data_IF_056990647883
#
_entry.id   IF_056990647883
#
_cell.length_a   1.000
_cell.length_b   1.000
_cell.length_c   1.000
_cell.angle_alpha   90.00
_cell.angle_beta   90.00
_cell.angle_gamma   90.00
#
_symmetry.space_group_name_H-M   'P 1'
#
loop_
_entity.id
_entity.type
_entity.pdbx_description
1 polymer ?
#
# COMPACT_ATOMS: atom_id res chain seq x y z
N UNK A 1 11.62 -4.61 22.28
CA UNK A 1 11.00 -5.20 20.45
C UNK A 1 9.78 -6.38 20.54
N UNK A 2 8.63 -6.78 20.27
CA UNK A 2 8.17 -8.03 20.38
C UNK A 2 7.50 -8.53 18.99
N UNK A 3 7.82 -9.34 18.17
CA UNK A 3 7.65 -10.00 16.64
C UNK A 3 6.91 -10.98 17.05
N UNK A 4 5.55 -11.41 16.62
CA UNK A 4 4.48 -12.28 16.87
C UNK A 4 4.16 -12.68 15.66
N UNK A 5 4.70 -14.10 14.97
CA UNK A 5 3.81 -14.59 13.53
C UNK A 5 2.63 -14.66 14.19
N UNK A 6 1.52 -14.63 13.79
CA UNK A 6 0.01 -14.72 13.77
C UNK A 6 -0.89 -14.81 12.95
N UNK A 7 -2.11 -15.28 12.77
CA UNK A 7 -2.96 -15.25 11.53
C UNK A 7 -4.07 -14.18 12.16
N UNK A 8 -4.83 -13.81 11.58
CA UNK A 8 -5.86 -12.54 11.89
C UNK A 8 -7.20 -13.01 10.88
N UNK A 9 -8.42 -13.05 10.92
CA UNK A 9 -8.81 -13.64 10.07
C UNK A 9 -8.79 -14.41 8.76
N UNK A 10 -7.79 -15.25 9.19
CA UNK A 10 -7.34 -16.32 8.19
C UNK A 10 -5.73 -15.86 7.41
N UNK A 11 -5.32 -14.51 7.72
CA UNK A 11 -4.45 -13.81 7.02
C UNK A 11 -3.03 -14.02 7.94
N UNK A 12 -1.98 -14.82 6.76
CA UNK A 12 -0.80 -14.77 8.63
C UNK A 12 -0.04 -13.33 8.09
N UNK A 13 0.41 -13.13 9.31
CA UNK A 13 1.08 -11.74 9.13
C UNK A 13 2.07 -11.72 10.74
N UNK A 14 2.71 -10.53 10.71
CA UNK A 14 3.73 -10.24 11.34
C UNK A 14 3.29 -9.30 12.36
N UNK A 15 2.91 -9.27 13.51
CA UNK A 15 2.49 -8.47 14.42
C UNK A 15 3.74 -7.66 15.46
N UNK A 16 4.02 -6.35 15.22
CA UNK A 16 5.50 -5.71 15.55
C UNK A 16 5.01 -4.71 16.95
N UNK A 17 5.32 -4.84 17.77
CA UNK A 17 5.51 -3.78 19.19
C UNK A 17 6.17 -3.61 19.80
N UNK A 18 6.24 -2.32 20.67
CA UNK A 18 7.55 -2.26 21.83
C UNK A 18 6.83 -3.36 23.13
N UNK A 19 7.48 -4.07 23.42
CA UNK A 19 7.62 -4.73 24.86
C UNK A 19 6.64 -3.60 25.82
N UNK A 20 7.43 -2.85 26.09
CA UNK A 20 6.72 -1.52 27.24
C UNK A 20 5.28 -1.12 27.16
N UNK A 21 4.87 -1.47 26.07
CA UNK A 21 3.52 -1.04 25.73
C UNK A 21 2.42 -2.08 25.17
N UNK A 22 2.89 -3.64 26.01
CA UNK A 22 1.88 -4.49 25.84
C UNK A 22 0.24 -4.18 26.45
N UNK A 23 -0.59 -4.45 25.84
CA UNK A 23 -1.64 -3.69 26.55
C UNK A 23 -2.12 -2.54 26.60
N UNK A 24 -1.79 -1.53 25.87
CA UNK A 24 -1.89 -0.36 25.78
C UNK A 24 -2.71 -0.22 24.41
N UNK A 25 -3.75 0.46 24.48
CA UNK A 25 -4.79 0.90 22.78
C UNK A 25 -3.63 1.96 22.12
N UNK A 26 -3.04 1.95 20.99
CA UNK A 26 -2.36 2.39 20.29
C UNK A 26 -2.62 2.24 19.00
N UNK A 27 -2.86 3.00 17.84
CA UNK A 27 -2.92 3.35 16.53
C UNK A 27 -2.23 2.11 16.00
N UNK A 28 -2.70 1.35 15.08
CA UNK A 28 -2.33 0.52 14.12
C UNK A 28 -1.51 0.95 13.06
N UNK A 29 -0.57 0.26 12.89
CA UNK A 29 -0.15 0.67 11.30
C UNK A 29 -0.09 -0.82 9.96
N UNK A 30 -1.05 -1.05 9.25
CA UNK A 30 -0.83 -2.10 8.38
C UNK A 30 0.23 -1.68 7.09
N UNK A 31 1.10 -2.46 7.26
CA UNK A 31 2.18 -1.58 5.89
C UNK A 31 2.16 -3.01 5.19
N UNK A 32 2.03 -2.88 3.94
CA UNK A 32 2.20 -4.38 2.75
C UNK A 32 3.33 -4.19 2.50
N UNK A 33 3.97 -5.36 1.54
CA UNK A 33 5.26 -5.79 1.11
C UNK A 33 5.02 -5.58 -0.69
N UNK A 34 6.20 -5.68 -1.35
CA UNK A 34 5.77 -5.71 -2.71
C UNK A 34 5.99 -6.73 -3.40
N UNK A 35 5.45 -7.02 -4.83
CA UNK A 35 5.48 -8.23 -5.69
C UNK A 35 6.84 -8.86 -5.35
N UNK A 36 6.51 -10.41 -5.41
CA UNK A 36 8.07 -11.32 -4.79
C UNK A 36 8.46 -10.90 -3.78
N UNK A 37 8.09 -10.11 -2.84
CA UNK A 37 8.47 -10.22 -1.81
C UNK A 37 7.69 -10.84 -0.83
N UNK A 38 7.82 -10.82 0.89
CA UNK A 38 7.27 -11.55 1.75
C UNK A 38 7.04 -10.43 3.14
N UNK A 39 6.43 -10.75 3.80
CA UNK A 39 5.72 -9.92 5.27
C UNK A 39 7.40 -9.56 5.76
N UNK A 40 8.23 -10.35 6.07
CA UNK A 40 9.47 -10.12 6.73
C UNK A 40 10.32 -9.16 5.94
N UNK A 41 10.56 -8.69 4.89
CA UNK A 41 11.32 -7.83 4.05
C UNK A 41 10.79 -6.29 4.35
N UNK A 42 9.96 -6.37 5.08
CA UNK A 42 8.97 -4.61 5.58
C UNK A 42 9.59 -4.37 7.27
N UNK A 43 10.20 -5.79 7.96
CA UNK A 43 10.94 -5.32 9.14
C UNK A 43 11.25 -4.05 9.49
N UNK A 44 11.89 -3.34 8.69
CA UNK A 44 12.90 -2.60 9.09
C UNK A 44 11.89 -1.43 9.07
N UNK A 45 10.90 -1.38 8.46
CA UNK A 45 9.68 -0.30 8.43
C UNK A 45 9.42 -0.08 9.65
N UNK A 46 8.37 -1.81 10.05
CA UNK A 46 8.32 -1.97 11.60
C UNK A 46 8.66 -1.72 12.48
N UNK A 47 9.87 -1.74 12.80
CA UNK A 47 10.97 -1.69 13.79
C UNK A 47 10.78 -0.54 14.05
N UNK A 48 10.78 0.53 13.30
CA UNK A 48 11.06 2.40 13.32
C UNK A 48 9.54 2.92 13.26
N UNK A 49 8.32 2.25 12.85
CA UNK A 49 7.36 2.72 13.39
C UNK A 49 6.44 1.75 14.76
N UNK A 50 7.09 0.68 15.41
CA UNK A 50 7.02 0.43 16.61
C UNK A 50 7.64 1.60 17.57
N UNK A 51 8.83 1.66 17.33
CA UNK A 51 9.41 2.45 18.29
C UNK A 51 9.24 4.06 18.38
N UNK A 52 8.17 4.50 17.68
CA UNK A 52 6.98 5.75 17.52
C UNK A 52 6.08 5.47 18.42
N UNK A 53 5.94 4.36 18.88
CA UNK A 53 4.48 3.72 19.51
C UNK A 53 3.31 3.08 18.62
N UNK A 54 3.61 2.56 17.79
CA UNK A 54 2.36 2.00 16.90
C UNK A 54 2.82 0.81 17.35
N UNK A 55 1.55 -0.18 17.22
CA UNK A 55 1.31 -1.62 16.81
C UNK A 55 1.74 -1.36 15.25
N UNK A 56 2.06 -2.43 14.40
CA UNK A 56 2.11 -2.70 12.83
C UNK A 56 2.35 -4.04 12.80
N UNK A 57 1.15 -4.33 11.86
CA UNK A 57 0.72 -5.32 11.44
C UNK A 57 1.44 -5.38 9.73
N UNK A 58 2.02 -6.60 9.30
CA UNK A 58 2.74 -6.49 8.56
C UNK A 58 2.55 -8.17 7.80
N UNK A 59 1.43 -7.97 6.70
CA UNK A 59 0.03 -9.25 6.04
C UNK A 59 0.76 -9.47 5.34
N UNK A 60 0.88 -11.46 4.99
CA UNK A 60 1.33 -12.05 3.42
C UNK A 60 0.83 -11.48 2.78
N UNK A 61 0.79 -11.05 1.24
CA UNK A 61 -0.16 -11.27 0.11
C UNK A 61 -0.53 -12.69 -0.19
N UNK A 62 -1.76 -12.51 -0.71
CA UNK A 62 -2.09 -13.79 -1.23
C UNK A 62 -0.83 -14.19 -2.30
N UNK A 63 -0.51 -15.64 -2.69
CA UNK A 63 0.45 -16.05 -3.51
C UNK A 63 1.96 -15.68 -3.05
N UNK A 64 2.36 -15.03 -1.44
CA UNK A 64 3.17 -14.98 -1.23
C UNK A 64 3.65 -15.05 -0.25
N UNK A 65 5.08 -15.56 0.23
CA UNK A 65 5.87 -16.11 1.49
C UNK A 65 4.87 -17.34 1.97
N UNK A 66 4.28 -17.27 2.97
CA UNK A 66 3.64 -18.54 3.37
C UNK A 66 2.51 -19.21 2.56
N UNK A 67 1.81 -18.26 2.04
CA UNK A 67 1.10 -18.20 1.05
C UNK A 67 1.41 -18.36 -0.52
N UNK A 68 2.67 -19.10 -0.55
CA UNK A 68 3.02 -19.28 -1.99
C UNK A 68 2.65 -20.73 -2.26
N UNK A 69 2.11 -20.53 -4.22
CA UNK A 69 2.37 -21.83 -4.76
C UNK A 69 3.10 -22.17 -5.74
N UNK A 70 2.96 -23.30 -6.10
CA UNK A 70 4.36 -23.48 -7.20
C UNK A 70 4.18 -22.76 -8.39
N UNK A 71 4.37 -21.82 -8.45
CA UNK A 71 3.92 -20.65 -9.74
C UNK A 71 5.30 -20.18 -10.44
N UNK A 72 5.34 -20.36 -11.51
CA UNK A 72 6.52 -19.68 -12.35
C UNK A 72 6.26 -18.17 -12.09
N UNK A 73 7.71 -17.12 -12.43
CA UNK A 73 7.32 -16.02 -12.36
C UNK A 73 6.45 -15.13 -13.34
N UNK A 74 6.13 -15.83 -14.72
CA UNK A 74 5.43 -15.29 -15.48
C UNK A 74 3.84 -15.62 -15.21
N UNK A 75 3.69 -16.67 -14.56
CA UNK A 75 2.40 -17.19 -13.97
C UNK A 75 2.33 -16.42 -12.84
N UNK A 76 2.65 -16.23 -11.97
CA UNK A 76 2.57 -15.61 -10.59
C UNK A 76 2.65 -14.10 -11.33
N UNK A 77 2.81 -13.32 -12.52
CA UNK A 77 2.55 -12.21 -12.73
C UNK A 77 1.46 -11.76 -13.55
N UNK A 78 0.94 -12.92 -14.07
CA UNK A 78 -0.12 -12.89 -14.74
C UNK A 78 -1.34 -12.92 -13.51
N UNK A 79 -1.07 -13.26 -12.34
CA UNK A 79 -2.33 -12.84 -11.02
C UNK A 79 -1.91 -11.81 -10.45
N UNK A 80 -0.80 -10.83 -10.55
CA UNK A 80 -0.97 -9.74 -10.03
C UNK A 80 -2.04 -8.96 -9.61
N UNK A 81 -2.97 -8.48 -10.48
CA UNK A 81 -4.12 -7.83 -10.01
C UNK A 81 -5.16 -8.75 -9.09
N UNK A 82 -5.08 -10.03 -9.43
CA UNK A 82 -5.90 -10.84 -8.23
C UNK A 82 -5.37 -10.66 -7.28
N UNK A 83 -3.64 -10.45 -7.03
CA UNK A 83 -3.12 -10.65 -5.53
C UNK A 83 -3.54 -9.34 -5.37
N UNK A 84 -3.20 -7.78 -5.84
CA UNK A 84 -3.36 -6.70 -5.20
C UNK A 84 -5.45 -6.23 -4.61
N UNK A 85 -5.94 -7.37 -5.55
CA UNK A 85 -7.31 -7.26 -5.45
C UNK A 85 -7.96 -8.20 -3.82
N UNK A 86 -7.28 -8.79 -3.98
CA UNK A 86 -7.45 -10.09 -2.75
C UNK A 86 -6.85 -8.85 -1.61
N UNK A 87 -5.78 -8.37 -1.75
CA UNK A 87 -5.06 -7.98 -0.26
C UNK A 87 -6.01 -6.34 -0.15
N UNK A 88 -6.97 -5.72 -1.06
CA UNK A 88 -7.57 -5.18 -0.57
C UNK A 88 -9.37 -5.64 -0.02
N UNK A 89 -9.47 -6.72 -0.70
CA UNK A 89 -10.46 -7.19 0.47
C UNK A 89 -10.28 -7.81 1.82
N UNK A 90 -8.79 -8.69 1.77
CA UNK A 90 -8.82 -8.37 3.34
C UNK A 90 -8.24 -7.37 3.86
N UNK A 91 -7.97 -6.43 4.03
CA UNK A 91 -7.90 -4.88 4.51
C UNK A 91 -9.32 -4.58 5.66
N UNK A 92 -10.19 -5.13 4.72
CA UNK A 92 -11.39 -5.28 5.74
C UNK A 92 -11.57 -6.13 7.14
N UNK A 93 -11.04 -7.30 6.59
CA UNK A 93 -10.68 -8.31 7.90
C UNK A 93 -9.73 -7.92 8.83
N UNK A 94 -8.59 -7.52 8.32
CA UNK A 94 -7.60 -6.80 9.12
C UNK A 94 -8.05 -5.86 9.85
N UNK A 95 -8.77 -4.51 9.11
CA UNK A 95 -9.55 -3.05 10.31
C UNK A 95 -10.47 -4.26 11.34
N UNK A 96 -11.32 -5.08 10.78
CA UNK A 96 -12.62 -5.75 11.98
C UNK A 96 -11.66 -5.95 12.98
N UNK A 97 -10.68 -6.88 12.91
CA UNK A 97 -9.63 -7.43 13.88
C UNK A 97 -9.53 -6.48 14.70
N UNK A 98 -8.79 -5.53 14.30
CA UNK A 98 -8.12 -4.11 15.42
C UNK A 98 -9.17 -3.82 15.75
N UNK A 99 -10.50 -3.15 15.03
CA UNK A 99 -12.27 -2.98 15.84
C UNK A 99 -12.32 -3.70 16.78
N UNK A 100 -12.13 -5.17 16.60
CA UNK A 100 -12.53 -5.72 17.72
C UNK A 100 -11.47 -5.81 19.13
N UNK A 101 -10.36 -5.73 18.88
CA UNK A 101 -8.91 -5.18 20.09
C UNK A 101 -8.88 -3.87 20.56
N UNK A 102 -9.97 -3.02 19.95
CA UNK A 102 -10.20 -1.58 20.11
C UNK A 102 -9.62 -0.62 19.70
N UNK A 103 -8.84 -1.21 18.42
CA UNK A 103 -8.18 0.06 18.07
C UNK A 103 -8.81 0.59 16.44
N UNK A 104 -9.40 1.60 16.26
CA UNK A 104 -9.75 2.54 15.56
C UNK A 104 -9.21 3.46 14.78
N UNK A 105 -8.01 3.86 14.83
CA UNK A 105 -7.25 4.85 14.76
C UNK A 105 -5.92 3.52 13.79
N UNK A 106 -5.79 4.11 12.18
CA UNK A 106 -5.22 3.16 11.18
C UNK A 106 -4.72 3.53 10.27
N UNK A 107 -3.31 3.66 10.36
CA UNK A 107 -2.54 3.90 9.05
C UNK A 107 -2.50 3.22 7.84
N UNK A 108 -2.04 2.99 6.79
CA UNK A 108 -1.70 2.02 5.88
C UNK A 108 -0.86 2.48 4.71
N UNK A 109 0.12 1.87 4.46
CA UNK A 109 1.01 1.48 4.12
C UNK A 109 1.92 0.56 2.90
N UNK A 110 2.57 0.67 2.14
CA UNK A 110 3.78 0.04 1.58
C UNK A 110 4.34 0.10 0.10
N UNK A 111 5.24 -0.56 0.13
CA UNK A 111 5.82 -0.53 -1.16
C UNK A 111 5.71 -1.09 -2.74
N UNK A 112 5.65 -0.52 -3.50
CA UNK A 112 5.74 -1.32 -4.83
C UNK A 112 4.23 -1.51 -5.31
N UNK A 113 3.80 -2.93 -5.17
CA UNK A 113 2.62 -3.40 -5.07
C UNK A 113 1.89 -3.29 -3.90
N UNK A 114 2.54 -3.27 -2.84
CA UNK A 114 1.91 -2.83 -1.31
C UNK A 114 1.25 -1.70 -1.18
N UNK A 115 2.24 -0.21 -2.34
CA UNK A 115 2.11 1.00 -2.44
C UNK A 115 0.85 1.08 -3.59
N UNK A 116 0.43 0.23 -4.80
CA UNK A 116 -0.50 0.27 -5.40
C UNK A 116 -1.81 -0.14 -4.50
N UNK A 117 -1.68 -1.21 -3.88
CA UNK A 117 -2.35 -1.45 -2.72
C UNK A 117 -3.74 -0.42 -1.89
N UNK A 118 -2.42 -0.37 -1.31
CA UNK A 118 -2.63 0.97 -0.35
C UNK A 118 -3.32 2.48 -1.10
N UNK A 119 -3.33 3.17 -2.12
CA UNK A 119 -4.05 3.74 -2.94
C UNK A 119 -5.57 2.78 -3.83
N UNK A 120 -5.33 1.44 -3.86
CA UNK A 120 -6.70 0.82 -3.59
C UNK A 120 -7.74 1.18 -2.64
N UNK A 121 -6.86 0.78 -1.54
CA UNK A 121 -7.64 1.20 -0.35
C UNK A 121 -8.25 2.53 -0.11
N UNK A 122 -7.50 3.41 -0.41
CA UNK A 122 -7.68 4.74 -0.36
C UNK A 122 -9.00 5.25 -0.87
N UNK A 123 -9.02 4.47 -2.09
CA UNK A 123 -10.30 4.31 -2.87
C UNK A 123 -11.44 3.91 -2.75
N UNK A 124 -11.57 3.05 -1.54
CA UNK A 124 -12.95 2.38 -0.86
C UNK A 124 -13.21 2.28 0.49
N UNK A 125 -12.26 2.51 1.19
CA UNK A 125 -11.93 2.40 2.94
C UNK A 125 -12.20 3.82 3.65
N UNK A 126 -13.07 4.47 4.12
CA UNK A 126 -13.11 5.73 4.77
C UNK A 126 -12.53 5.58 6.04
N UNK A 127 -12.38 4.29 6.76
CA UNK A 127 -11.44 4.02 7.95
C UNK A 127 -10.22 4.55 8.03
N UNK A 128 -8.94 4.40 6.93
CA UNK A 128 -8.00 4.67 6.67
C UNK A 128 -7.46 6.41 7.11
N UNK A 129 -7.24 6.83 8.65
CA UNK A 129 -6.80 7.94 8.39
C UNK A 129 -5.70 8.63 7.98
N UNK A 130 -4.69 8.20 8.19
CA UNK A 130 -3.47 8.25 7.17
C UNK A 130 -2.95 7.08 6.24
N UNK A 131 -2.05 7.70 5.22
CA UNK A 131 -1.50 6.45 4.36
C UNK A 131 0.18 7.09 4.12
N UNK A 132 0.77 6.31 3.67
CA UNK A 132 2.15 6.43 2.98
C UNK A 132 2.30 5.24 1.76
N UNK A 133 2.81 6.00 0.72
CA UNK A 133 2.97 5.25 -0.76
C UNK A 133 3.98 5.31 -0.90
N UNK A 134 4.68 3.91 -0.89
CA UNK A 134 6.18 3.97 -1.74
C UNK A 134 6.39 3.65 -2.66
N UNK A 135 6.92 4.01 -3.74
CA UNK A 135 6.35 3.70 -5.04
C UNK A 135 5.21 3.03 -5.81
N UNK A 136 4.47 3.45 -5.50
CA UNK A 136 3.53 3.19 -5.99
C UNK A 136 2.54 3.62 -7.04
N UNK A 137 1.43 3.31 -7.55
CA UNK A 137 1.05 3.53 -9.07
C UNK A 137 -0.98 3.94 -8.56
N UNK A 138 -1.52 4.98 -8.96
CA UNK A 138 -2.77 5.05 -8.38
C UNK A 138 -3.98 5.23 -9.69
N UNK A 139 -3.09 5.12 -10.60
CA UNK A 139 -3.80 4.54 -12.12
C UNK A 139 -4.00 3.09 -12.48
N UNK A 140 -5.12 2.44 -11.86
CA UNK A 140 -4.79 0.64 -12.04
C UNK A 140 -5.12 0.76 -13.53
N UNK A 141 -6.29 1.50 -13.92
CA UNK A 141 -7.08 0.96 -15.73
C UNK A 141 -5.61 1.11 -16.35
N UNK A 142 -4.72 2.09 -16.54
CA UNK A 142 -3.75 2.42 -16.92
C UNK A 142 -2.52 2.13 -16.60
N UNK A 143 -2.13 1.25 -15.72
CA UNK A 143 -1.07 0.32 -15.23
C UNK A 143 -1.29 -1.16 -15.90
N UNK A 144 -2.72 -1.31 -15.64
CA UNK A 144 -3.09 -2.76 -16.46
C UNK A 144 -2.87 -2.71 -17.79
N UNK A 145 -3.07 -1.93 -18.52
CA UNK A 145 -3.12 -1.94 -19.70
C UNK A 145 -1.83 -1.46 -20.02
N UNK A 146 -0.74 -1.26 -19.72
CA UNK A 146 0.41 -0.90 -19.98
C UNK A 146 1.33 -2.18 -19.30
N UNK A 147 0.72 -3.13 -18.52
CA UNK A 147 1.62 -4.54 -18.23
C UNK A 147 0.61 -5.45 -19.30
N UNK A 148 -0.49 -5.13 -19.75
CA UNK A 148 -0.82 -6.70 -20.89
C UNK A 148 -0.51 -5.94 -22.20
N UNK A 149 0.12 -4.63 -22.79
CA UNK A 149 0.87 -4.56 -23.80
C UNK A 149 2.36 -4.84 -23.46
N UNK A 150 2.80 -4.91 -22.64
CA UNK A 150 4.16 -5.51 -22.38
C UNK A 150 4.16 -6.79 -22.11
N UNK A 151 3.50 -7.65 -21.98
CA UNK A 151 3.24 -8.72 -22.02
C UNK A 151 2.91 -8.95 -24.12
N UNK A 152 1.94 -8.49 -24.50
CA UNK A 152 1.94 -8.96 -25.80
C UNK A 152 3.30 -9.13 -26.42
N UNK A 153 4.15 -7.62 -25.95
CA UNK A 153 4.97 -6.89 -26.49
C UNK A 153 6.66 -8.10 -26.62
N UNK A 154 5.85 -8.87 -25.36
CA UNK A 154 7.14 -9.98 -25.18
C UNK A 154 6.95 -11.04 -25.64
N UNK A 155 5.52 -11.14 -26.61
CA UNK A 155 5.32 -12.61 -27.33
C UNK A 155 4.54 -13.70 -26.48
N UNK A 156 4.15 -12.94 -25.39
CA UNK A 156 3.12 -13.53 -24.04
C UNK A 156 1.46 -13.45 -25.03
N UNK A 157 0.97 -14.98 -25.05
CA UNK A 157 -0.44 -14.80 -24.64
C UNK A 157 -1.09 -14.44 -23.98
N UNK A 158 -2.03 -13.15 -23.76
CA UNK A 158 -2.70 -13.48 -22.61
C UNK A 158 -3.78 -14.23 -22.47
N UNK A 159 -4.11 -14.92 -21.53
CA UNK A 159 -4.81 -16.14 -21.46
C UNK A 159 -6.03 -16.04 -21.19
N UNK A 160 -6.82 -14.70 -21.36
CA UNK A 160 -7.73 -14.03 -20.96
C UNK A 160 -8.43 -13.66 -22.48
N UNK A 161 -10.28 -13.56 -22.37
CA UNK A 161 -10.79 -13.25 -23.41
C UNK A 161 -11.02 -11.77 -24.07
N UNK A 162 -11.85 -11.15 -24.59
CA UNK A 162 -12.30 -9.87 -24.71
C UNK A 162 -12.62 -9.12 -23.30
N UNK A 163 -13.23 -10.50 -23.21
CA UNK A 163 -14.57 -10.00 -22.81
C UNK A 163 -14.03 -10.23 -20.76
N UNK A 164 -13.12 -10.92 -20.73
CA UNK A 164 -12.53 -10.99 -18.80
C UNK A 164 -11.83 -9.62 -19.16
N UNK A 165 -10.94 -9.34 -19.73
CA UNK A 165 -10.23 -7.84 -20.13
C UNK A 165 -11.09 -6.76 -19.96
N UNK A 166 -11.82 -6.69 -20.60
CA UNK A 166 -13.36 -5.37 -20.09
C UNK A 166 -14.06 -5.45 -18.79
N UNK A 167 -14.03 -7.22 -18.60
CA UNK A 167 -14.22 -7.12 -17.21
C UNK A 167 -13.60 -6.68 -15.94
N UNK A 168 -12.38 -6.98 -16.23
CA UNK A 168 -10.59 -6.72 -15.65
C UNK A 168 -10.63 -4.98 -15.46
N UNK A 169 -11.14 -4.73 -16.06
CA UNK A 169 -10.99 -3.05 -16.09
C UNK A 169 -11.78 -2.54 -15.81
N UNK A 170 -12.99 -2.75 -15.77
CA UNK A 170 -14.03 -2.44 -15.33
C UNK A 170 -14.35 -2.51 -13.89
N UNK A 171 -13.74 -3.58 -13.14
CA UNK A 171 -13.46 -3.76 -11.75
C UNK A 171 -12.29 -2.66 -11.41
N UNK A 172 -11.38 -2.95 -11.67
CA UNK A 172 -10.52 -2.11 -11.61
C UNK A 172 -10.61 -0.20 -11.85
N UNK A 173 -11.28 -0.16 -12.32
CA UNK A 173 -11.45 1.05 -12.25
C UNK A 173 -12.38 1.82 -11.30
N UNK A 174 -12.95 0.73 -10.79
CA UNK A 174 -13.82 1.09 -9.03
C UNK A 174 -12.57 1.28 -7.69
N UNK A 175 -11.85 0.71 -8.25
CA UNK A 175 -10.08 1.09 -7.23
C UNK A 175 -9.43 2.32 -7.83
N UNK A 176 -9.72 2.68 -8.80
CA UNK A 176 -9.02 3.92 -9.60
C UNK A 176 -8.76 5.21 -9.09
N UNK A 177 -8.15 5.58 -7.81
CA UNK A 177 -8.12 6.85 -7.55
C UNK A 177 -7.92 7.78 -9.07
N UNK A 178 -7.04 8.05 -9.72
CA UNK A 178 -7.44 9.14 -10.74
C UNK A 178 -8.65 9.27 -11.09
N UNK A 179 -9.59 8.64 -11.06
CA UNK A 179 -11.07 8.60 -12.01
C UNK A 179 -11.72 9.33 -10.48
N UNK A 180 -11.39 9.07 -9.38
CA UNK A 180 -11.89 9.42 -7.87
C UNK A 180 -11.17 10.28 -7.22
N UNK A 181 -10.70 11.14 -7.41
CA UNK A 181 -10.14 11.74 -6.41
C UNK A 181 -10.54 12.34 -5.32
N UNK A 182 -11.54 12.60 -5.05
CA UNK A 182 -12.32 12.99 -3.93
C UNK A 182 -12.35 12.03 -2.81
N UNK A 183 -11.92 10.56 -3.53
CA UNK A 183 -11.86 9.51 -2.66
C UNK A 183 -10.57 9.57 -1.08
N UNK A 184 -9.69 10.85 -1.92
CA UNK A 184 -8.57 11.09 -0.42
C UNK A 184 -9.17 11.60 0.25
N UNK A 185 -10.69 12.49 0.46
CA UNK A 185 -10.97 13.16 1.32
C UNK A 185 -10.11 13.80 2.58
N UNK A 186 -9.36 14.80 2.48
CA UNK A 186 -8.16 15.76 2.71
C UNK A 186 -7.69 14.63 3.74
N UNK A 187 -7.71 13.45 3.98
CA UNK A 187 -7.01 12.76 4.44
C UNK A 187 -5.55 12.67 4.06
N UNK A 188 -3.82 12.79 5.44
CA UNK A 188 -2.82 12.86 5.01
C UNK A 188 -2.41 11.51 4.30
N UNK A 189 -1.80 12.01 3.12
CA UNK A 189 -1.13 10.76 2.02
C UNK A 189 0.48 11.24 2.16
N UNK A 190 1.48 10.65 1.83
CA UNK A 190 2.70 10.80 1.56
C UNK A 190 3.26 10.19 0.20
N UNK A 191 3.61 10.36 -0.20
CA UNK A 191 4.63 9.87 -1.71
C UNK A 191 5.84 9.90 -1.75
N UNK A 192 6.50 8.78 -1.81
CA UNK A 192 8.02 8.78 -1.98
C UNK A 192 8.23 8.26 -3.24
N UNK A 193 9.04 8.17 -4.80
CA UNK A 193 9.11 7.28 -5.51
C UNK A 193 10.06 8.25 -6.10
N UNK A 194 11.04 7.13 -6.54
CA UNK A 194 12.39 6.99 -7.54
C UNK A 194 12.30 7.36 -8.95
N UNK A 195 13.17 8.86 -9.21
CA UNK A 195 12.67 9.73 -10.35
C UNK A 195 13.15 8.50 -12.00
N UNK A 196 13.99 7.57 -11.45
CA UNK A 196 14.59 6.58 -12.13
C UNK A 196 13.35 5.13 -12.42
N UNK A 197 12.46 4.92 -11.65
CA UNK A 197 11.91 3.76 -11.28
C UNK A 197 11.50 3.31 -12.57
N UNK A 198 11.69 2.13 -13.45
CA UNK A 198 11.20 1.74 -14.49
C UNK A 198 10.47 0.68 -14.47
N UNK A 199 10.17 -0.08 -13.08
CA UNK A 199 8.92 -0.88 -12.91
C UNK A 199 7.62 -0.27 -12.48
N UNK A 200 7.45 0.58 -11.66
CA UNK A 200 6.43 1.47 -11.55
C UNK A 200 6.82 2.70 -11.94
N UNK A 201 6.40 3.39 -13.12
CA UNK A 201 6.87 4.51 -13.30
C UNK A 201 6.30 5.77 -12.70
N UNK A 202 7.44 6.74 -12.69
CA UNK A 202 7.35 7.57 -11.73
C UNK A 202 6.42 8.69 -12.06
N UNK A 203 6.20 9.34 -13.46
CA UNK A 203 5.94 10.32 -14.18
C UNK A 203 4.41 10.59 -13.63
N UNK A 204 3.11 9.08 -13.85
CA UNK A 204 2.07 8.84 -13.76
C UNK A 204 1.71 9.38 -12.26
N UNK A 205 2.35 8.45 -11.16
CA UNK A 205 2.10 8.86 -10.21
C UNK A 205 2.30 10.41 -9.66
N UNK A 206 3.83 10.66 -9.86
CA UNK A 206 3.31 12.56 -10.21
C UNK A 206 2.76 13.43 -10.49
N UNK A 207 2.30 13.32 -11.73
CA UNK A 207 1.11 13.91 -12.32
C UNK A 207 -0.38 13.63 -11.28
N UNK A 208 -0.56 12.64 -11.10
CA UNK A 208 -1.82 12.36 -10.26
C UNK A 208 -1.47 13.13 -9.02
N UNK A 209 -0.39 13.18 -8.56
CA UNK A 209 -0.03 14.27 -7.16
C UNK A 209 -0.05 15.63 -7.13
N UNK A 210 0.14 16.05 -8.47
CA UNK A 210 0.28 17.20 -9.16
C UNK A 210 -1.23 17.99 -8.92
N UNK A 211 -2.30 16.91 -9.80
CA UNK A 211 -3.78 17.23 -9.90
C UNK A 211 -4.45 17.06 -8.49
N UNK A 212 -3.96 16.83 -8.02
CA UNK A 212 -4.52 16.48 -6.55
C UNK A 212 -4.28 16.99 -5.26
N UNK A 213 -3.05 17.57 -5.75
CA UNK A 213 -3.02 18.94 -4.87
C UNK A 213 -3.79 19.91 -4.59
N UNK A 214 -4.54 20.47 -6.20
CA UNK A 214 -5.03 21.37 -5.55
C UNK A 214 -6.55 21.38 -4.34
N UNK A 215 -6.83 19.92 -4.26
CA UNK A 215 -7.78 19.17 -3.07
C UNK A 215 -7.35 19.31 -1.92
N UNK A 216 -6.13 19.68 -1.85
CA UNK A 216 -5.80 20.33 -0.39
C UNK A 216 -5.03 21.69 -0.29
N UNK A 217 -5.48 22.55 -0.91
CA UNK A 217 -5.17 23.74 -0.93
C UNK A 217 -5.16 24.44 0.95
N UNK A 218 -6.58 23.79 1.65
CA UNK A 218 -6.46 24.34 2.64
C UNK A 218 -5.57 23.52 3.99
N UNK A 219 -4.78 22.48 3.65
CA UNK A 219 -4.02 21.50 4.48
C UNK A 219 -2.69 21.18 3.49
N UNK A 220 -2.04 21.73 2.65
CA UNK A 220 -0.92 21.55 1.82
C UNK A 220 -0.02 20.37 2.69
N UNK A 221 0.26 20.39 3.80
CA UNK A 221 1.08 19.73 4.39
C UNK A 221 0.47 18.40 4.83
N UNK A 222 -0.95 17.94 4.70
CA UNK A 222 -1.42 16.74 4.60
C UNK A 222 -1.34 15.93 3.04
N UNK A 223 -0.58 16.47 2.05
CA UNK A 223 -0.23 15.75 0.92
C UNK A 223 0.90 15.92 0.50
N UNK A 224 2.43 15.16 0.38
CA UNK A 224 3.26 15.49 0.18
C UNK A 224 3.76 14.30 -0.84
N UNK A 225 5.12 14.92 -1.50
CA UNK A 225 5.18 13.94 -2.61
C UNK A 225 6.77 14.05 -2.40
N UNK A 226 7.92 13.01 -1.88
CA UNK A 226 9.21 13.26 -2.28
C UNK A 226 9.55 12.14 -3.09
N UNK A 227 10.29 13.14 -3.79
CA UNK A 227 11.12 12.32 -5.28
C UNK A 227 12.59 12.02 -4.91
N UNK A 228 13.15 11.00 -5.16
CA UNK A 228 14.49 10.59 -5.07
C UNK A 228 14.71 10.90 -6.69
N UNK A 229 16.13 11.55 -6.88
CA UNK A 229 16.22 12.12 -8.26
C UNK A 229 17.56 10.81 -8.34
N UNK A 230 17.97 10.08 -7.55
CA UNK A 230 19.21 9.02 -7.49
C UNK A 230 18.27 7.24 -7.76
N UNK A 231 17.26 7.85 -7.28
CA UNK A 231 16.60 5.64 -7.40
C UNK A 231 15.67 5.62 -8.07
N UNK A 232 15.90 4.09 -8.05
CA UNK A 232 14.99 3.35 -9.15
C UNK A 232 13.90 2.99 -8.42
N UNK A 233 13.79 1.45 -8.47
CA UNK A 233 12.70 0.66 -7.84
C UNK A 233 13.18 0.27 -6.35
N UNK A 234 13.72 1.42 -5.64
CA UNK A 234 14.15 0.77 -4.64
C UNK A 234 14.10 2.27 -3.43
N UNK A 235 13.34 1.92 -2.16
CA UNK A 235 12.93 2.95 -1.49
C UNK A 235 14.59 3.21 -0.26
N UNK A 236 14.94 4.22 -0.28
CA UNK A 236 16.09 4.95 0.15
C UNK A 236 15.60 4.79 1.75
N UNK A 237 16.84 4.71 2.67
CA UNK A 237 16.92 4.79 3.90
C UNK A 237 15.95 5.82 4.65
N UNK A 238 16.59 7.18 4.26
CA UNK A 238 15.88 8.44 4.42
C UNK A 238 14.39 8.47 4.14
N UNK A 239 14.10 7.96 2.47
CA UNK A 239 12.44 7.79 2.20
C UNK A 239 11.87 7.15 3.62
N UNK A 240 12.65 5.60 3.42
CA UNK A 240 11.65 4.66 4.64
C UNK A 240 11.35 5.67 5.98
N UNK A 241 12.32 6.23 6.37
CA UNK A 241 12.14 7.37 7.54
C UNK A 241 11.33 8.49 7.46
N UNK A 242 11.09 8.63 6.42
CA UNK A 242 10.29 9.65 6.51
C UNK A 242 8.84 9.38 6.07
N UNK A 243 8.15 8.16 5.75
CA UNK A 243 7.16 7.12 5.76
C UNK A 243 6.89 7.25 7.51
N UNK A 244 8.03 6.87 8.24
CA UNK A 244 7.66 6.54 9.76
C UNK A 244 7.51 8.13 10.46
N UNK A 245 8.04 8.82 9.88
CA UNK A 245 8.06 10.32 10.64
C UNK A 245 6.61 10.79 10.30
N UNK A 246 6.17 10.43 8.75
CA UNK A 246 4.71 10.60 8.36
C UNK A 246 3.33 9.77 9.44
N UNK A 247 3.71 8.69 9.33
CA UNK A 247 2.67 8.35 10.66
C UNK A 247 2.74 8.91 11.72
N UNK A 248 3.94 9.09 12.44
CA UNK A 248 4.19 9.35 13.59
C UNK A 248 3.21 10.95 14.17
N UNK A 249 3.55 11.73 12.72
CA UNK A 249 2.86 13.16 13.01
C UNK A 249 1.23 13.08 12.42
N UNK A 250 0.97 12.33 12.17
CA UNK A 250 -0.75 12.58 11.85
C UNK A 250 -1.55 11.63 12.61
N UNK A 251 -1.10 10.10 13.11
CA UNK A 251 -1.71 8.89 13.91
C UNK A 251 -1.50 8.93 15.03
N UNK A 252 -0.57 10.22 15.56
CA UNK A 252 -0.18 9.87 17.18
C UNK A 252 -0.89 11.09 17.76
N UNK A 253 -1.04 12.51 16.70
CA UNK A 253 -1.78 13.49 17.11
C UNK A 253 -2.93 13.06 17.56
N UNK A 254 -3.91 13.46 18.72
CA UNK A 254 -5.26 13.60 18.93
C UNK A 254 -5.69 14.34 17.75
N UNK A 255 -7.28 14.46 17.22
CA UNK A 255 -7.62 15.02 16.41
C UNK A 255 -7.96 16.07 17.01
N UNK A 256 -7.95 17.50 16.29
CA UNK A 256 -7.79 18.55 17.17
C UNK A 256 -9.48 18.78 17.16
N UNK A 257 -10.12 18.59 18.08
CA UNK A 257 -11.74 19.07 17.87
C UNK A 257 -12.15 20.60 17.74
#
# INVERSE_FOLDING_TARGET
>A
MRIKEEAWGGIPLLHIEEEANEGQQKPAIIFLHGFTSAKEHNLHYAFNMAKKGFQVLLPEAHLHGVRSEPLDEVQLSLRFWEIVLTSIEEMKILHEELLARGVDRIGVGGTSMGGITTLGCLAVYEWIDVAAVMMGAPGFVELAKAQMSEFERRGFKLPITSQERKSLLDTLAFFDLTRQRERLNGRPVHFWHGKKDIVVPYEPTYQFFRAAKADYASAPERFTFTTDQSAGHAVSRSGMLEACDWFARYLNDEPNL
#
